data_IF_809058615338
#
_entry.id   IF_809058615338
#
_cell.length_a   1.000
_cell.length_b   1.000
_cell.length_c   1.000
_cell.angle_alpha   90.00
_cell.angle_beta   90.00
_cell.angle_gamma   90.00
#
_symmetry.space_group_name_H-M   'P 1'
#
loop_
_entity.id
_entity.type
_entity.pdbx_description
1 polymer ?
#
# COMPACT_ATOMS: atom_id res chain seq x y z
N UNK A 1 56.61 -14.27 20.43
CA UNK A 1 55.45 -13.80 21.12
C UNK A 1 54.80 -15.13 21.34
N UNK A 2 54.81 -15.41 22.96
CA UNK A 2 54.11 -16.75 23.08
C UNK A 2 52.45 -16.59 22.55
N UNK A 3 51.73 -17.46 21.88
CA UNK A 3 50.76 -17.52 21.68
C UNK A 3 50.03 -18.22 22.96
N UNK A 4 49.80 -17.41 24.05
CA UNK A 4 48.96 -17.94 25.44
C UNK A 4 47.43 -18.48 24.79
N UNK A 5 47.59 -19.46 25.03
CA UNK A 5 46.07 -20.36 24.66
C UNK A 5 45.52 -20.17 25.69
N UNK A 6 44.29 -19.58 25.58
CA UNK A 6 43.30 -19.11 27.15
C UNK A 6 42.39 -20.38 26.63
N UNK A 7 43.03 -21.98 27.48
CA UNK A 7 41.65 -23.09 27.99
C UNK A 7 40.98 -22.38 28.65
N UNK A 8 39.42 -21.95 28.20
CA UNK A 8 38.17 -21.92 29.43
C UNK A 8 37.94 -22.99 29.32
N UNK A 9 38.05 -23.55 31.00
CA UNK A 9 37.22 -24.94 31.52
C UNK A 9 35.84 -24.44 31.47
N UNK A 10 35.01 -25.08 30.21
CA UNK A 10 33.34 -24.90 30.28
C UNK A 10 33.44 -26.32 31.13
N UNK A 11 32.83 -25.97 32.42
CA UNK A 11 31.76 -26.87 32.91
C UNK A 11 30.59 -27.43 32.19
N UNK A 12 30.35 -28.55 31.71
CA UNK A 12 29.80 -29.63 31.29
C UNK A 12 28.32 -29.51 31.17
N UNK A 13 27.62 -29.02 32.73
CA UNK A 13 26.35 -28.13 32.60
C UNK A 13 26.05 -27.12 31.28
N UNK A 14 27.42 -26.33 31.54
CA UNK A 14 27.16 -25.14 30.65
C UNK A 14 27.87 -25.24 28.90
N UNK A 15 28.44 -26.25 28.62
CA UNK A 15 28.07 -26.73 27.45
C UNK A 15 27.20 -27.46 26.72
N UNK A 16 26.13 -28.31 27.83
CA UNK A 16 25.06 -28.86 27.02
C UNK A 16 24.20 -27.91 26.77
N UNK A 17 24.05 -26.45 28.30
CA UNK A 17 23.53 -26.10 27.77
C UNK A 17 23.32 -24.88 26.85
N UNK A 18 24.73 -24.50 25.98
CA UNK A 18 24.85 -24.09 24.62
C UNK A 18 24.55 -24.39 23.62
N UNK A 19 24.82 -25.86 23.62
CA UNK A 19 24.47 -26.92 22.68
C UNK A 19 22.66 -26.82 22.49
N UNK A 20 22.44 -26.66 23.15
CA UNK A 20 20.47 -26.62 23.57
C UNK A 20 20.03 -25.10 22.47
N UNK A 21 20.83 -24.26 23.31
CA UNK A 21 20.50 -22.85 22.61
C UNK A 21 20.40 -22.64 21.45
N UNK A 22 21.91 -23.38 21.09
CA UNK A 22 22.20 -23.22 19.60
C UNK A 22 21.14 -24.37 18.57
N UNK A 23 20.83 -25.76 19.17
CA UNK A 23 19.80 -26.42 18.28
C UNK A 23 18.55 -25.63 18.04
N UNK A 24 18.04 -24.87 19.26
CA UNK A 24 16.69 -23.86 19.43
C UNK A 24 16.88 -22.97 18.07
N UNK A 25 17.99 -22.48 18.39
CA UNK A 25 17.86 -21.14 17.61
C UNK A 25 18.30 -21.83 15.81
N UNK A 26 18.67 -22.55 15.32
CA UNK A 26 18.87 -23.34 13.96
C UNK A 26 17.45 -24.20 13.77
N UNK A 27 16.63 -24.05 15.07
CA UNK A 27 15.43 -24.74 14.73
C UNK A 27 14.90 -23.86 14.00
N UNK A 28 15.02 -22.54 14.34
CA UNK A 28 13.87 -21.37 14.15
C UNK A 28 14.44 -20.97 13.50
N UNK A 29 15.42 -20.67 12.69
CA UNK A 29 15.63 -20.33 11.35
C UNK A 29 15.77 -21.37 10.26
N UNK A 30 15.78 -22.66 10.50
CA UNK A 30 15.53 -23.65 9.34
C UNK A 30 14.01 -23.22 9.00
N UNK A 31 13.18 -23.28 10.44
CA UNK A 31 11.33 -23.04 10.15
C UNK A 31 11.16 -21.65 9.25
N UNK A 32 11.52 -20.68 9.83
CA UNK A 32 11.67 -19.43 8.92
C UNK A 32 11.88 -19.80 7.55
N UNK A 33 12.89 -20.63 6.81
CA UNK A 33 13.31 -20.87 5.42
C UNK A 33 12.27 -21.98 4.75
N UNK A 34 11.94 -22.70 5.94
CA UNK A 34 11.06 -24.02 5.69
C UNK A 34 9.75 -23.65 4.14
N UNK A 35 8.82 -22.56 4.11
CA UNK A 35 8.19 -21.73 3.29
C UNK A 35 8.91 -21.82 2.29
N UNK A 36 9.61 -21.17 1.79
CA UNK A 36 11.06 -20.96 1.04
C UNK A 36 10.29 -20.33 -0.47
N UNK A 37 9.06 -20.58 -0.56
CA UNK A 37 8.61 -20.27 -2.11
C UNK A 37 7.39 -19.39 -1.73
N UNK A 38 6.64 -18.94 -0.20
CA UNK A 38 5.94 -18.01 -0.21
C UNK A 38 6.15 -16.54 -0.37
N UNK A 39 5.45 -16.16 -1.22
CA UNK A 39 5.65 -14.44 -1.58
C UNK A 39 5.31 -13.62 -0.52
N UNK A 40 4.17 -14.38 0.77
CA UNK A 40 4.00 -13.86 1.73
C UNK A 40 5.11 -14.31 2.90
N UNK A 41 5.74 -12.80 3.49
CA UNK A 41 6.32 -13.01 4.25
C UNK A 41 5.94 -13.79 6.14
N UNK A 42 4.53 -13.37 6.06
CA UNK A 42 3.89 -13.99 7.15
C UNK A 42 4.25 -15.06 7.78
N UNK A 43 4.01 -15.84 6.63
CA UNK A 43 3.99 -17.57 6.63
C UNK A 43 5.29 -17.85 7.46
N UNK A 44 6.50 -17.35 6.66
CA UNK A 44 7.73 -18.29 7.28
C UNK A 44 7.99 -17.95 8.94
N UNK A 45 7.30 -16.39 8.98
CA UNK A 45 6.97 -15.79 10.37
C UNK A 45 6.51 -16.74 11.70
N UNK A 46 5.50 -17.43 10.78
CA UNK A 46 5.16 -17.85 11.62
C UNK A 46 5.14 -19.36 11.75
N UNK A 47 5.63 -20.01 10.86
CA UNK A 47 6.25 -21.10 10.76
C UNK A 47 7.35 -21.13 12.13
N UNK A 48 8.58 -20.00 12.01
CA UNK A 48 9.35 -19.92 12.91
C UNK A 48 9.11 -19.48 14.47
N UNK A 49 7.65 -18.29 14.32
CA UNK A 49 6.90 -18.49 15.78
C UNK A 49 6.40 -19.62 16.33
N UNK A 50 6.03 -20.45 15.56
CA UNK A 50 5.74 -22.06 16.24
C UNK A 50 6.77 -22.93 16.18
N UNK A 51 8.19 -22.38 15.75
CA UNK A 51 8.82 -23.70 16.46
C UNK A 51 9.67 -22.37 17.73
N UNK A 52 9.60 -21.38 17.75
CA UNK A 52 10.20 -20.56 18.55
C UNK A 52 8.89 -20.94 20.11
N UNK A 53 7.86 -20.96 19.78
CA UNK A 53 7.09 -21.11 21.00
C UNK A 53 7.19 -22.74 21.67
N UNK A 54 7.13 -23.69 20.78
CA UNK A 54 8.07 -25.34 20.91
C UNK A 54 9.10 -25.35 21.83
N UNK A 55 9.80 -24.64 21.20
CA UNK A 55 11.23 -24.24 21.86
C UNK A 55 11.49 -24.05 23.10
N UNK A 56 10.76 -22.60 23.41
CA UNK A 56 10.23 -21.76 24.97
C UNK A 56 9.35 -22.92 25.70
N UNK A 57 8.25 -24.15 25.05
CA UNK A 57 8.02 -24.68 25.86
C UNK A 57 8.58 -25.66 26.86
N UNK A 58 9.42 -26.07 25.54
CA UNK A 58 10.78 -27.44 25.71
C UNK A 58 11.58 -26.88 26.79
N UNK A 59 11.86 -25.58 26.88
CA UNK A 59 13.05 -24.89 28.02
C UNK A 59 12.17 -24.66 29.28
N UNK A 60 11.02 -24.27 29.45
CA UNK A 60 10.24 -24.43 30.51
C UNK A 60 10.31 -25.88 31.29
N UNK A 61 9.58 -26.79 30.42
CA UNK A 61 9.50 -28.01 31.27
C UNK A 61 10.99 -28.71 31.73
N UNK A 62 12.12 -28.17 30.63
CA UNK A 62 13.48 -28.61 31.67
C UNK A 62 13.58 -27.85 32.50
N UNK A 63 13.06 -26.52 32.90
CA UNK A 63 13.45 -25.86 34.08
C UNK A 63 12.87 -26.59 35.12
N UNK A 64 11.12 -27.23 35.03
CA UNK A 64 11.19 -27.70 35.97
C UNK A 64 11.65 -29.06 37.02
N UNK A 65 12.76 -29.52 36.59
CA UNK A 65 13.27 -30.37 37.09
C UNK A 65 14.09 -29.98 38.92
N UNK A 66 13.81 -31.28 39.64
CA UNK A 66 14.15 -30.60 40.87
C UNK A 66 16.11 -30.52 40.64
N UNK A 67 17.06 -30.05 40.24
CA UNK A 67 18.35 -30.31 39.85
C UNK A 67 18.23 -28.52 39.92
N UNK A 68 17.53 -27.78 39.59
CA UNK A 68 17.26 -26.32 39.64
C UNK A 68 16.42 -26.03 40.63
N UNK A 69 17.31 -24.45 41.11
CA UNK A 69 16.64 -23.91 42.33
C UNK A 69 15.45 -23.03 42.36
N UNK A 70 14.42 -23.33 43.20
CA UNK A 70 12.99 -22.85 43.45
C UNK A 70 13.22 -21.16 42.48
N UNK A 71 14.01 -20.06 42.89
CA UNK A 71 14.08 -18.90 42.37
C UNK A 71 14.09 -18.91 40.96
N UNK A 72 15.15 -19.62 40.28
CA UNK A 72 15.61 -19.71 38.98
C UNK A 72 14.38 -20.08 38.18
N UNK A 73 14.01 -21.50 38.84
CA UNK A 73 12.60 -22.00 38.37
C UNK A 73 11.42 -21.53 37.99
N UNK A 74 11.18 -20.11 38.85
CA UNK A 74 9.72 -19.10 39.04
C UNK A 74 10.52 -17.68 37.73
N UNK A 75 11.91 -17.39 37.66
CA UNK A 75 12.59 -16.52 37.09
C UNK A 75 12.19 -17.11 35.98
N UNK A 76 12.48 -18.15 35.16
CA UNK A 76 12.19 -18.43 34.01
C UNK A 76 11.10 -19.23 33.34
N UNK A 77 10.26 -19.18 34.69
CA UNK A 77 8.64 -19.46 34.16
C UNK A 77 8.02 -17.99 34.30
N UNK A 78 8.12 -16.54 34.64
CA UNK A 78 7.55 -15.10 34.36
C UNK A 78 8.66 -14.95 32.87
N UNK A 79 9.48 -14.72 32.78
CA UNK A 79 10.36 -14.69 31.63
C UNK A 79 9.56 -14.98 30.59
N UNK A 80 9.59 -16.55 30.57
CA UNK A 80 8.73 -17.04 29.76
C UNK A 80 7.22 -16.53 29.42
N UNK A 81 6.72 -16.52 30.46
CA UNK A 81 5.22 -16.17 30.26
C UNK A 81 4.45 -14.50 29.82
N UNK A 82 5.95 -13.37 30.53
CA UNK A 82 5.87 -12.22 30.00
C UNK A 82 6.47 -12.32 28.02
N UNK A 83 7.43 -13.49 27.87
CA UNK A 83 7.68 -12.86 26.42
C UNK A 83 6.71 -13.76 25.66
N UNK A 84 6.00 -14.71 26.21
CA UNK A 84 4.97 -15.61 24.92
C UNK A 84 3.88 -14.44 25.22
N UNK A 85 3.32 -13.54 26.01
CA UNK A 85 1.80 -12.83 26.58
C UNK A 85 2.65 -11.54 25.35
N UNK A 86 4.09 -10.89 25.16
CA UNK A 86 4.54 -10.24 24.67
C UNK A 86 4.56 -10.27 22.82
N UNK A 87 4.57 -11.48 22.64
CA UNK A 87 4.50 -12.35 21.45
C UNK A 87 3.35 -12.63 20.82
N UNK A 88 2.26 -13.01 21.59
CA UNK A 88 0.92 -13.16 21.54
C UNK A 88 -0.24 -11.73 21.58
N UNK A 89 0.21 -10.75 21.95
CA UNK A 89 -0.38 -9.33 21.43
C UNK A 89 0.49 -8.32 20.63
N UNK A 90 1.56 -9.03 20.11
CA UNK A 90 2.75 -8.48 19.25
C UNK A 90 1.54 -9.29 17.70
N UNK A 91 1.33 -10.53 17.57
CA UNK A 91 0.44 -11.47 16.98
C UNK A 91 -0.91 -10.97 16.50
N UNK A 92 -1.31 -10.67 17.14
CA UNK A 92 -2.94 -9.86 17.33
C UNK A 92 -3.03 -8.64 16.58
N UNK A 93 -1.94 -8.07 16.74
CA UNK A 93 -2.09 -7.29 16.07
C UNK A 93 -1.68 -6.86 14.99
N UNK A 94 -1.09 -8.10 14.28
CA UNK A 94 -0.55 -7.86 13.11
C UNK A 94 -1.59 -7.63 11.96
N UNK A 95 -2.57 -8.77 12.14
CA UNK A 95 -3.85 -8.54 11.38
C UNK A 95 -4.16 -7.12 10.60
N UNK A 96 -4.51 -6.63 11.78
CA UNK A 96 -5.43 -5.06 12.45
C UNK A 96 -3.97 -4.19 11.08
N UNK A 97 -2.92 -4.34 11.58
CA UNK A 97 -1.65 -3.43 11.01
C UNK A 97 -1.65 -3.75 9.60
N UNK A 98 -1.64 -4.81 9.29
CA UNK A 98 -1.67 -5.09 7.90
C UNK A 98 -3.09 -4.52 6.82
N UNK A 99 -3.93 -4.65 7.42
CA UNK A 99 -5.54 -4.12 6.99
C UNK A 99 -5.02 -2.46 6.79
N UNK A 100 -5.02 -1.98 7.99
CA UNK A 100 -4.63 -0.76 8.41
C UNK A 100 -3.59 0.17 7.25
N UNK A 101 -2.39 -0.45 6.90
CA UNK A 101 -1.23 -0.63 6.20
C UNK A 101 -1.95 -0.69 4.24
N UNK A 102 -2.79 -1.82 4.11
CA UNK A 102 -3.31 -1.96 3.04
C UNK A 102 -4.46 -0.38 3.18
N UNK A 103 -5.11 -0.33 3.58
CA UNK A 103 -5.98 0.82 3.45
C UNK A 103 -5.23 2.33 2.98
N UNK A 104 -4.21 2.61 4.30
CA UNK A 104 -3.58 3.80 3.99
C UNK A 104 -2.71 3.26 2.39
N UNK A 105 -2.55 2.96 1.84
CA UNK A 105 -1.50 2.66 0.62
C UNK A 105 -2.58 3.14 -0.17
N UNK A 106 -4.25 2.45 -0.31
CA UNK A 106 -5.00 2.78 -1.23
C UNK A 106 -5.53 4.08 -1.36
N UNK A 107 -5.56 4.68 -0.01
CA UNK A 107 -5.76 5.72 0.38
C UNK A 107 -4.68 6.54 -0.76
N UNK A 108 -3.61 7.08 0.23
CA UNK A 108 -2.57 7.51 -0.72
C UNK A 108 -2.70 7.48 -1.96
N UNK A 109 -3.14 6.04 -2.46
CA UNK A 109 -3.13 5.76 -3.97
C UNK A 109 -4.31 6.49 -5.08
N UNK A 110 -5.59 6.75 -3.88
CA UNK A 110 -6.31 7.28 -4.54
C UNK A 110 -6.45 9.32 -4.51
N UNK A 111 -5.52 9.51 -3.54
CA UNK A 111 -5.45 11.04 -3.11
C UNK A 111 -4.25 11.17 -4.65
N UNK A 112 -3.42 10.35 -5.14
CA UNK A 112 -2.10 10.85 -5.88
C UNK A 112 -3.15 10.70 -7.17
N UNK A 113 -4.17 9.56 -7.40
CA UNK A 113 -4.95 9.59 -8.90
C UNK A 113 -5.95 10.86 -9.05
N UNK A 114 -6.37 11.71 -8.17
CA UNK A 114 -6.69 12.43 -7.94
C UNK A 114 -6.11 13.75 -8.65
N UNK A 115 -5.28 14.04 -7.80
CA UNK A 115 -3.77 14.97 -7.94
C UNK A 115 -3.68 15.21 -9.23
N UNK A 116 -3.47 13.73 -9.86
CA UNK A 116 -2.80 13.67 -11.90
C UNK A 116 -4.22 13.72 -12.16
N UNK A 117 -5.68 13.53 -11.40
CA UNK A 117 -6.80 13.65 -12.71
C UNK A 117 -7.14 15.36 -13.10
N UNK A 118 -6.62 15.94 -11.66
CA UNK A 118 -6.83 17.58 -11.52
C UNK A 118 -6.00 17.84 -12.67
N UNK A 119 -4.35 17.85 -12.75
CA UNK A 119 -3.83 18.40 -13.00
C UNK A 119 -3.51 17.86 -14.40
N UNK A 120 -3.67 16.93 -15.03
CA UNK A 120 -3.84 16.98 -16.37
C UNK A 120 -4.95 17.71 -17.06
N UNK A 121 -5.88 17.53 -16.15
CA UNK A 121 -7.66 18.37 -16.91
C UNK A 121 -7.22 19.81 -16.51
N UNK A 122 -6.67 20.00 -15.99
CA UNK A 122 -5.92 21.48 -16.01
C UNK A 122 -5.48 21.44 -16.35
N UNK A 123 -4.29 21.22 -17.59
CA UNK A 123 -3.36 21.87 -18.81
C UNK A 123 -3.67 21.36 -19.74
N UNK A 124 -5.14 20.21 -19.97
CA UNK A 124 -5.72 20.15 -21.40
C UNK A 124 -7.15 21.13 -21.14
N UNK A 125 -7.74 21.80 -20.57
CA UNK A 125 -8.38 22.57 -20.28
C UNK A 125 -8.04 24.12 -20.41
N UNK A 126 -6.41 24.14 -19.61
CA UNK A 126 -6.03 25.96 -19.84
C UNK A 126 -5.73 26.07 -20.94
N UNK A 127 -5.44 25.32 -22.17
CA UNK A 127 -4.69 25.77 -23.24
C UNK A 127 -6.00 26.54 -24.35
N UNK A 128 -7.13 25.46 -24.43
CA UNK A 128 -8.09 26.24 -24.96
C UNK A 128 -9.11 27.80 -24.51
N UNK A 129 -8.68 28.08 -23.12
CA UNK A 129 -9.08 28.96 -22.11
C UNK A 129 -8.35 29.92 -22.98
N UNK A 130 -6.93 29.55 -22.90
CA UNK A 130 -6.07 30.71 -22.80
C UNK A 130 -5.81 31.57 -24.39
N UNK A 131 -5.86 30.28 -25.11
CA UNK A 131 -6.51 30.30 -26.76
C UNK A 131 -7.78 31.58 -26.54
N UNK A 132 -8.74 31.47 -25.76
CA UNK A 132 -10.14 32.14 -26.14
C UNK A 132 -9.85 33.53 -25.67
N UNK A 133 -9.26 34.22 -24.83
CA UNK A 133 -8.95 35.02 -23.49
C UNK A 133 -7.39 35.71 -24.87
N UNK A 134 -6.42 35.27 -25.99
CA UNK A 134 -5.77 35.71 -26.60
C UNK A 134 -5.92 36.17 -28.35
N UNK A 135 -7.59 36.23 -28.78
CA UNK A 135 -7.71 36.21 -29.57
C UNK A 135 -8.08 37.71 -29.79
N UNK A 136 -7.09 37.83 -30.77
CA UNK A 136 -7.27 39.79 -31.43
C UNK A 136 -8.11 39.71 -32.65
N UNK A 137 -9.18 40.44 -32.56
CA UNK A 137 -9.74 40.50 -34.22
C UNK A 137 -11.63 40.90 -34.07
N UNK A 138 -11.61 40.96 -35.06
CA UNK A 138 -13.49 41.41 -34.73
C UNK A 138 -13.96 39.92 -34.96
N UNK A 139 -13.67 38.78 -35.57
CA UNK A 139 -14.10 37.72 -35.17
C UNK A 139 -13.47 36.67 -34.46
N UNK A 140 -14.33 36.26 -33.28
CA UNK A 140 -13.92 35.95 -31.97
C UNK A 140 -14.42 34.42 -32.53
N UNK A 141 -13.57 33.06 -32.51
CA UNK A 141 -13.77 32.24 -32.17
C UNK A 141 -14.67 31.36 -30.82
N UNK A 142 -15.45 30.74 -30.93
CA UNK A 142 -15.91 30.17 -29.58
C UNK A 142 -14.96 28.90 -28.25
N UNK A 143 -15.31 28.77 -27.05
CA UNK A 143 -14.28 28.06 -26.34
C UNK A 143 -14.70 26.16 -27.22
N UNK A 144 -15.37 26.17 -27.23
CA UNK A 144 -15.65 25.01 -28.08
C UNK A 144 -14.80 24.63 -29.56
N UNK A 145 -15.06 25.75 -30.07
CA UNK A 145 -14.13 25.49 -31.90
C UNK A 145 -13.14 25.45 -31.38
N UNK A 146 -11.93 26.44 -30.59
CA UNK A 146 -10.71 26.59 -30.01
C UNK A 146 -10.52 25.08 -29.36
N UNK A 147 -11.57 24.37 -28.54
CA UNK A 147 -10.66 23.17 -28.01
C UNK A 147 -11.05 22.19 -29.07
N UNK A 148 -11.94 21.84 -29.93
CA UNK A 148 -11.88 21.14 -31.35
C UNK A 148 -10.92 21.38 -32.45
N UNK A 149 -10.26 22.75 -32.60
CA UNK A 149 -8.94 23.11 -33.12
C UNK A 149 -7.98 22.20 -32.89
N UNK A 150 -8.01 21.96 -31.59
CA UNK A 150 -6.59 21.24 -30.46
C UNK A 150 -6.45 19.97 -30.51
N UNK A 151 -7.95 19.53 -30.04
CA UNK A 151 -7.87 17.78 -29.53
C UNK A 151 -8.85 16.80 -30.87
N UNK A 152 -9.08 17.80 -31.91
CA UNK A 152 -9.41 17.69 -33.04
C UNK A 152 -10.96 17.26 -32.88
N UNK A 153 -11.70 16.37 -33.94
CA UNK A 153 -13.13 16.61 -33.92
C UNK A 153 -13.61 15.60 -32.95
N UNK A 154 -13.10 15.68 -31.72
CA UNK A 154 -13.81 15.43 -30.29
C UNK A 154 -15.09 15.13 -30.22
N UNK A 155 -15.31 13.92 -30.50
CA UNK A 155 -16.64 13.43 -30.39
C UNK A 155 -17.41 13.72 -29.19
N UNK A 156 -18.42 14.48 -28.43
CA UNK A 156 -19.01 13.79 -27.37
C UNK A 156 -18.78 11.97 -26.96
N UNK A 157 -18.28 11.16 -25.63
CA UNK A 157 -18.40 10.57 -25.67
C UNK A 157 -17.08 9.83 -26.14
N UNK A 158 -16.21 10.42 -26.78
CA UNK A 158 -15.07 9.64 -26.83
C UNK A 158 -13.74 10.11 -25.93
N UNK A 159 -13.26 9.16 -25.64
CA UNK A 159 -11.29 9.25 -24.72
C UNK A 159 -10.73 10.30 -25.39
N UNK A 160 -10.50 11.55 -24.97
CA UNK A 160 -9.33 12.73 -25.57
C UNK A 160 -7.63 12.31 -24.61
N UNK A 161 -7.97 11.79 -23.84
CA UNK A 161 -6.95 11.43 -23.05
C UNK A 161 -5.89 9.74 -23.49
N UNK A 162 -4.61 9.98 -24.31
CA UNK A 162 -3.52 9.08 -24.69
C UNK A 162 -2.76 8.84 -23.46
N UNK A 163 -3.21 6.91 -23.44
CA UNK A 163 -2.72 6.21 -22.28
C UNK A 163 -0.68 6.93 -22.35
N UNK A 164 -0.52 6.82 -21.44
CA UNK A 164 1.02 7.26 -21.56
C UNK A 164 1.62 5.78 -21.24
N UNK A 165 1.27 4.71 -20.54
CA UNK A 165 1.87 3.16 -20.59
C UNK A 165 -0.02 2.30 -21.25
N UNK A 166 0.75 1.21 -21.16
CA UNK A 166 -0.32 -0.21 -21.28
C UNK A 166 -0.93 0.00 -19.47
N UNK A 167 -0.26 0.29 -18.38
CA UNK A 167 -0.90 0.17 -16.98
C UNK A 167 -1.80 1.25 -16.79
N UNK A 168 -1.90 2.63 -17.33
CA UNK A 168 -2.52 3.60 -17.41
C UNK A 168 -4.16 3.39 -17.17
N UNK A 169 -4.73 3.83 -16.75
CA UNK A 169 -6.26 3.59 -15.59
C UNK A 169 -6.88 4.71 -16.02
N UNK A 170 -6.02 6.02 -16.43
CA UNK A 170 -6.77 6.82 -16.56
C UNK A 170 -7.60 7.49 -17.72
N UNK A 171 -8.98 7.63 -18.04
CA UNK A 171 -9.45 7.83 -19.22
C UNK A 171 -10.78 9.21 -18.55
N UNK A 172 -10.42 9.90 -19.97
CA UNK A 172 -10.97 11.61 -20.15
C UNK A 172 -11.82 11.21 -20.96
N UNK A 173 -13.06 11.66 -20.70
CA UNK A 173 -14.46 11.40 -21.63
C UNK A 173 -14.98 12.98 -21.79
N UNK A 174 -14.85 13.51 -23.32
CA UNK A 174 -15.69 14.65 -23.09
C UNK A 174 -17.06 14.18 -23.25
N UNK A 175 -17.95 14.93 -22.12
CA UNK A 175 -19.44 14.85 -21.64
C UNK A 175 -20.21 15.80 -22.69
N UNK A 176 -19.54 16.99 -22.86
CA UNK A 176 -20.20 17.99 -22.96
C UNK A 176 -19.29 18.98 -24.23
N UNK A 177 -19.65 19.64 -25.27
CA UNK A 177 -19.11 20.20 -26.43
C UNK A 177 -20.12 21.34 -26.63
N UNK A 178 -20.18 22.62 -26.43
CA UNK A 178 -20.67 24.11 -26.64
C UNK A 178 -19.66 25.40 -27.05
N UNK A 179 -20.45 26.10 -27.52
CA UNK A 179 -19.92 27.09 -27.51
C UNK A 179 -19.09 27.48 -26.16
N UNK A 180 -19.99 27.82 -25.53
CA UNK A 180 -19.11 28.43 -23.79
C UNK A 180 -19.17 27.79 -22.97
N UNK A 181 -19.38 26.35 -23.32
CA UNK A 181 -19.03 24.93 -22.25
C UNK A 181 -17.91 24.11 -22.63
N UNK A 182 -17.43 23.70 -22.13
CA UNK A 182 -16.61 22.21 -22.40
C UNK A 182 -16.53 21.88 -21.04
N UNK A 183 -17.43 20.06 -20.85
CA UNK A 183 -17.18 19.22 -19.84
C UNK A 183 -16.82 18.23 -20.26
N UNK A 184 -15.58 18.01 -19.83
CA UNK A 184 -14.89 16.74 -19.06
C UNK A 184 -15.02 16.13 -17.77
N UNK A 185 -15.48 14.48 -17.79
CA UNK A 185 -15.38 13.65 -17.05
C UNK A 185 -14.07 12.45 -17.12
N UNK A 186 -13.26 12.92 -15.56
CA UNK A 186 -12.29 12.10 -15.89
C UNK A 186 -12.29 10.66 -14.91
N UNK A 187 -11.87 9.47 -14.87
CA UNK A 187 -11.78 8.33 -13.99
C UNK A 187 -10.49 7.92 -13.97
N UNK A 188 -10.18 7.07 -12.95
CA UNK A 188 -9.20 6.20 -12.96
C UNK A 188 -9.95 4.70 -12.74
N UNK A 189 -9.45 4.21 -13.88
CA UNK A 189 -10.01 2.31 -13.79
C UNK A 189 -9.21 1.94 -11.95
N UNK A 190 -8.11 2.27 -12.06
CA UNK A 190 -7.49 1.49 -10.32
C UNK A 190 -7.97 1.95 -9.14
N UNK A 191 -8.19 3.06 -9.34
CA UNK A 191 -8.20 3.69 -7.81
C UNK A 191 -9.31 3.88 -7.25
N UNK A 192 -9.96 3.79 -5.83
CA UNK A 192 -11.08 4.18 -5.14
C UNK A 192 -11.89 5.43 -4.98
N UNK A 193 -12.84 5.13 -5.34
CA UNK A 193 -13.62 6.64 -4.80
C UNK A 193 -14.26 6.23 -3.45
N UNK A 194 -15.27 7.32 -3.07
CA UNK A 194 -15.19 7.43 -1.75
C UNK A 194 -16.96 6.28 -1.31
N UNK A 195 -18.09 6.31 -2.37
CA UNK A 195 -18.52 5.20 -2.91
C UNK A 195 -18.61 4.14 -3.11
N UNK A 196 -18.91 3.28 -2.64
CA UNK A 196 -18.94 1.71 -3.37
C UNK A 196 -19.78 1.74 -4.51
N UNK A 197 -20.52 2.54 -4.31
CA UNK A 197 -21.78 1.39 -5.29
C UNK A 197 -21.87 2.65 -6.26
N UNK A 198 -21.43 3.92 -6.33
CA UNK A 198 -20.73 4.67 -7.58
C UNK A 198 -20.93 3.88 -8.20
N UNK A 199 -21.33 3.97 -9.53
CA UNK A 199 -21.17 3.37 -11.27
C UNK A 199 -20.55 4.29 -11.45
N UNK A 200 -19.48 4.67 -12.24
CA UNK A 200 -18.44 5.34 -13.68
C UNK A 200 -19.18 5.59 -14.92
N UNK A 201 -18.73 6.40 -15.38
CA UNK A 201 -18.99 6.39 -16.78
C UNK A 201 -18.58 5.35 -17.80
N UNK A 202 -17.79 4.59 -17.22
CA UNK A 202 -17.08 3.39 -17.93
C UNK A 202 -17.75 2.15 -17.31
N UNK A 203 -18.75 2.03 -16.30
CA UNK A 203 -19.64 1.25 -15.62
C UNK A 203 -18.96 0.12 -14.82
N UNK A 204 -17.62 0.93 -13.75
CA UNK A 204 -17.13 0.40 -12.93
C UNK A 204 -18.13 0.53 -11.86
N UNK A 205 -17.35 0.20 -11.16
CA UNK A 205 -18.14 0.41 -9.34
C UNK A 205 -16.98 0.76 -8.21
N UNK A 206 -17.38 1.90 -7.35
CA UNK A 206 -16.62 2.27 -6.76
C UNK A 206 -15.21 2.85 -7.14
N UNK A 207 -15.21 3.49 -8.39
CA UNK A 207 -13.80 4.42 -8.63
C UNK A 207 -14.04 5.70 -8.57
N UNK A 208 -13.05 6.30 -8.45
CA UNK A 208 -13.31 7.74 -8.84
C UNK A 208 -13.35 8.06 -9.60
N UNK A 209 -14.06 9.68 -9.80
CA UNK A 209 -14.18 10.24 -11.01
C UNK A 209 -14.53 11.98 -10.78
N UNK A 210 -14.03 12.37 -11.31
CA UNK A 210 -14.09 14.09 -11.28
C UNK A 210 -14.58 14.54 -12.72
N UNK A 211 -15.56 15.45 -12.28
CA UNK A 211 -16.14 16.65 -13.19
C UNK A 211 -15.60 17.92 -13.30
N UNK A 212 -14.88 17.87 -14.65
CA UNK A 212 -14.26 19.26 -15.00
C UNK A 212 -15.24 20.26 -15.63
N UNK A 213 -15.48 21.25 -15.71
CA UNK A 213 -16.25 22.52 -16.46
C UNK A 213 -15.52 23.62 -16.75
N UNK A 214 -15.25 24.04 -18.27
CA UNK A 214 -14.68 24.95 -18.43
C UNK A 214 -15.42 25.65 -19.47
N UNK A 215 -15.68 27.33 -18.60
CA UNK A 215 -16.38 27.84 -19.16
C UNK A 215 -15.78 29.13 -19.27
N UNK A 216 -16.31 30.08 -19.82
CA UNK A 216 -16.07 31.94 -19.97
C UNK A 216 -15.29 32.58 -18.88
N UNK A 217 -16.43 32.30 -17.63
CA UNK A 217 -15.94 32.54 -16.23
C UNK A 217 -15.06 31.63 -15.63
N UNK A 218 -14.13 30.57 -15.99
CA UNK A 218 -13.31 29.82 -15.82
C UNK A 218 -13.82 28.45 -15.53
N UNK A 219 -12.62 27.79 -14.70
CA UNK A 219 -12.70 26.32 -14.82
C UNK A 219 -13.64 26.10 -13.34
N UNK A 220 -14.88 24.66 -13.48
CA UNK A 220 -14.99 24.34 -12.13
C UNK A 220 -14.73 22.80 -11.98
N UNK A 221 -14.44 22.86 -11.22
CA UNK A 221 -14.46 21.17 -10.64
C UNK A 221 -15.33 20.56 -9.47
N UNK A 222 -15.85 19.54 -9.79
CA UNK A 222 -16.83 18.47 -8.94
C UNK A 222 -16.58 17.14 -8.88
N UNK A 223 -16.35 16.55 -7.77
CA UNK A 223 -15.75 15.36 -7.20
C UNK A 223 -16.71 14.81 -7.17
N UNK A 224 -16.87 13.56 -8.23
CA UNK A 224 -18.44 13.19 -8.17
C UNK A 224 -18.36 11.50 -7.18
N UNK A 225 -17.11 10.98 -7.50
CA UNK A 225 -16.90 10.07 -6.34
C UNK A 225 -15.24 9.92 -5.90
#
# INVERSE_FOLDING_TARGET
>A
MENETITIELKRETAVLLVWLATGMFLVVVAFFLPGNSTDLWEPLAASGVAGAAYIGALVVYCTRPAVSTLRRWTTIGITAITLLAAGMGWAGQKERGQWQRESILSIRAQTSRAVLFDDMVHILKEPYEMFYSQRGPVRRSLGELFQMKYGEGRVGTNIFAARSKWDGLQVILTDLRDDRIVLVAWDSYSRGKSAEFTNLGGQRGKIQERFTLTEGGLSHEVEN
#
